data_IF_925099502691
#
_entry.id   IF_925099502691
#
_cell.length_a   1.000
_cell.length_b   1.000
_cell.length_c   1.000
_cell.angle_alpha   90.00
_cell.angle_beta   90.00
_cell.angle_gamma   90.00
#
_symmetry.space_group_name_H-M   'P 1'
#
loop_
_entity.id
_entity.type
_entity.pdbx_description
1 polymer ?
#
# COMPACT_ATOMS: atom_id res chain seq x y z
N UNK A 1 -7.25 6.89 18.52
CA UNK A 1 -6.87 7.25 20.30
C UNK A 1 -7.25 8.42 20.68
N UNK A 2 -7.67 8.54 21.96
CA UNK A 2 -8.77 9.51 22.30
C UNK A 2 -7.67 9.29 24.12
N UNK A 3 -7.40 10.83 24.02
CA UNK A 3 -6.98 11.09 26.05
C UNK A 3 -8.25 11.08 26.83
N UNK A 4 -7.93 10.33 27.94
CA UNK A 4 -8.78 9.96 29.21
C UNK A 4 -9.61 11.16 29.29
N UNK A 5 -9.07 12.35 29.44
CA UNK A 5 -9.81 13.20 29.80
C UNK A 5 -10.43 14.13 28.78
N UNK A 6 -10.67 13.62 27.06
CA UNK A 6 -11.55 14.07 26.24
C UNK A 6 -12.07 13.46 26.16
N UNK A 7 -11.75 11.70 26.17
CA UNK A 7 -12.74 11.00 26.54
C UNK A 7 -13.96 11.25 27.75
N UNK A 8 -13.67 11.52 28.97
CA UNK A 8 -14.60 12.17 29.93
C UNK A 8 -15.63 13.19 29.99
N UNK A 9 -14.70 13.75 28.95
CA UNK A 9 -15.75 15.07 28.76
C UNK A 9 -16.22 14.99 27.91
N UNK A 10 -16.67 13.82 26.59
CA UNK A 10 -17.49 13.71 25.43
C UNK A 10 -18.24 12.40 26.48
N UNK A 11 -18.04 11.62 26.86
CA UNK A 11 -18.92 10.80 27.53
C UNK A 11 -18.80 10.45 28.99
N UNK A 12 -19.72 11.33 30.09
CA UNK A 12 -19.36 11.46 31.53
C UNK A 12 -19.72 10.24 32.26
N UNK A 13 -20.67 9.53 31.73
CA UNK A 13 -21.42 8.29 32.12
C UNK A 13 -20.87 7.06 31.71
N UNK A 14 -19.62 7.15 30.93
CA UNK A 14 -19.12 6.42 30.46
C UNK A 14 -17.95 5.21 31.46
N UNK A 15 -17.60 3.91 31.52
CA UNK A 15 -16.20 3.61 32.11
C UNK A 15 -15.18 3.85 31.31
N UNK A 16 -14.24 4.28 32.12
CA UNK A 16 -12.55 4.68 31.34
C UNK A 16 -11.57 3.36 31.69
N UNK A 17 -11.90 2.12 30.72
CA UNK A 17 -11.24 1.43 30.35
C UNK A 17 -11.16 1.07 28.60
N UNK A 18 -10.11 0.32 28.80
CA UNK A 18 -9.48 0.43 27.17
C UNK A 18 -9.53 -1.45 26.62
N UNK A 19 -9.50 -1.59 25.40
CA UNK A 19 -9.23 -2.76 24.98
C UNK A 19 -8.17 -3.17 24.94
N UNK A 20 -7.95 -4.40 25.60
CA UNK A 20 -6.72 -5.22 26.33
C UNK A 20 -5.88 -5.98 25.14
N UNK A 21 -5.04 -5.54 24.33
CA UNK A 21 -3.98 -6.34 23.36
C UNK A 21 -3.49 -7.38 23.83
N UNK A 22 -4.10 -8.64 23.32
CA UNK A 22 -3.48 -9.82 23.14
C UNK A 22 -3.33 -10.34 21.78
N UNK A 23 -3.17 -9.69 20.74
CA UNK A 23 -2.41 -10.04 19.61
C UNK A 23 -1.12 -10.83 20.08
N UNK A 24 -0.87 -12.21 19.46
CA UNK A 24 -0.07 -12.73 19.21
C UNK A 24 1.39 -12.67 18.47
N UNK A 25 2.10 -11.39 18.56
CA UNK A 25 3.42 -10.76 18.05
C UNK A 25 3.49 -9.21 18.01
N UNK A 26 2.59 -8.59 19.10
CA UNK A 26 3.15 -7.27 19.39
C UNK A 26 3.84 -7.17 20.67
N UNK A 27 5.42 -7.09 20.13
CA UNK A 27 6.31 -6.25 21.16
C UNK A 27 6.80 -4.94 21.06
N UNK A 28 5.13 -3.93 21.29
CA UNK A 28 5.60 -3.06 21.05
C UNK A 28 4.66 -2.33 21.93
N UNK A 29 5.25 -2.25 23.32
CA UNK A 29 4.19 -1.78 24.25
C UNK A 29 4.83 -0.24 23.94
N UNK A 30 5.55 0.25 22.89
CA UNK A 30 6.46 1.36 23.26
C UNK A 30 5.34 2.97 22.88
N UNK A 31 4.59 2.64 22.18
CA UNK A 31 3.30 3.73 21.64
C UNK A 31 2.24 3.88 22.25
N UNK A 32 1.97 2.92 23.79
CA UNK A 32 1.01 2.47 24.19
C UNK A 32 1.19 3.13 25.36
N UNK A 33 0.48 4.90 25.38
CA UNK A 33 0.53 5.76 27.16
C UNK A 33 -0.67 5.14 27.56
N UNK A 34 -0.09 5.03 29.39
CA UNK A 34 -1.20 4.58 29.95
C UNK A 34 -2.82 5.64 29.89
N UNK A 35 -2.64 7.01 29.19
CA UNK A 35 -3.39 8.35 29.51
C UNK A 35 -4.53 7.75 28.11
N UNK A 36 -4.11 6.99 27.73
CA UNK A 36 -5.01 6.83 26.12
C UNK A 36 -5.87 5.70 26.01
N UNK A 37 -7.22 5.98 25.65
CA UNK A 37 -8.03 5.43 25.48
C UNK A 37 -8.52 4.44 23.51
N UNK A 38 -8.89 3.76 23.60
CA UNK A 38 -8.85 3.14 22.11
C UNK A 38 -10.31 2.81 22.08
N UNK A 39 -11.06 3.62 20.95
CA UNK A 39 -12.98 3.52 20.71
C UNK A 39 -12.58 2.60 19.68
N UNK A 40 -13.18 1.61 19.04
CA UNK A 40 -13.55 0.89 18.16
C UNK A 40 -14.96 1.32 17.73
N UNK A 41 -14.75 1.29 16.09
CA UNK A 41 -16.18 1.64 15.62
C UNK A 41 -16.46 -0.04 15.02
N UNK A 42 -17.86 -0.27 15.34
CA UNK A 42 -18.27 -1.73 14.85
C UNK A 42 -19.62 -1.36 13.58
N UNK A 43 -19.27 -2.27 12.75
CA UNK A 43 -20.36 -2.44 11.80
C UNK A 43 -20.79 -3.63 11.37
N UNK A 44 -22.18 -3.99 11.94
CA UNK A 44 -22.48 -5.16 11.93
C UNK A 44 -24.14 -4.89 10.85
N UNK A 45 -24.31 -6.15 10.32
CA UNK A 45 -25.79 -6.60 9.17
C UNK A 45 -26.21 -7.30 10.02
N UNK A 46 -27.70 -6.48 10.52
CA UNK A 46 -28.75 -6.96 10.63
C UNK A 46 -29.50 -7.44 9.69
N UNK A 47 -30.67 -8.57 9.72
CA UNK A 47 -31.38 -9.04 8.63
C UNK A 47 -32.61 -8.58 9.34
N UNK A 48 -33.97 -8.19 9.33
CA UNK A 48 -35.13 -7.64 9.27
C UNK A 48 -36.44 -8.30 8.66
N UNK A 49 -37.03 -9.54 8.74
CA UNK A 49 -38.03 -9.79 8.25
C UNK A 49 -39.04 -8.77 7.89
N UNK A 50 -39.37 -8.18 6.15
CA UNK A 50 -39.89 -6.84 5.95
C UNK A 50 -40.83 -7.63 5.08
N UNK A 51 -41.84 -7.20 4.31
CA UNK A 51 -42.99 -7.69 3.96
C UNK A 51 -42.69 -6.40 2.23
N UNK A 52 -42.54 -7.14 1.61
CA UNK A 52 -42.44 -6.27 -0.16
C UNK A 52 -43.73 -5.97 -1.01
N UNK A 53 -43.98 -5.01 -0.76
CA UNK A 53 -45.34 -5.02 -1.28
C UNK A 53 -45.52 -4.41 -2.93
N UNK A 54 -46.12 -5.01 -4.16
CA UNK A 54 -46.34 -4.01 -5.27
C UNK A 54 -47.49 -3.55 -5.29
N UNK A 55 -47.22 -2.34 -6.41
CA UNK A 55 -48.39 -1.22 -5.82
C UNK A 55 -48.82 -1.47 -7.29
N UNK A 56 -50.20 -0.91 -7.66
CA UNK A 56 -50.53 -0.80 -8.88
C UNK A 56 -50.18 -0.02 -10.40
N UNK A 57 -48.82 0.54 -9.90
CA UNK A 57 -48.29 1.58 -10.44
C UNK A 57 -46.78 0.69 -10.82
N UNK A 58 -47.10 -0.29 -10.81
CA UNK A 58 -46.00 -1.54 -11.13
C UNK A 58 -44.37 -1.15 -10.15
N UNK A 59 -44.58 -0.47 -9.31
CA UNK A 59 -43.57 0.24 -8.17
C UNK A 59 -43.35 -0.85 -7.21
N UNK A 60 -42.38 -1.21 -6.63
CA UNK A 60 -42.36 -2.24 -5.64
C UNK A 60 -41.43 -1.48 -4.39
N UNK A 61 -42.16 -1.63 -2.99
CA UNK A 61 -41.96 -0.63 -2.33
C UNK A 61 -41.81 -1.71 -1.06
N UNK A 62 -40.57 -1.71 -0.04
CA UNK A 62 -41.06 -2.12 1.47
C UNK A 62 -42.05 -2.00 2.34
N UNK A 63 -42.57 -2.00 3.01
CA UNK A 63 -43.91 -1.81 3.64
C UNK A 63 -43.62 -0.79 4.77
N UNK A 64 -42.44 -0.50 5.21
CA UNK A 64 -41.84 0.02 6.45
C UNK A 64 -41.84 1.91 5.68
N UNK A 65 -41.64 1.78 4.45
CA UNK A 65 -41.58 2.95 3.42
C UNK A 65 -42.74 3.24 2.43
N UNK A 66 -43.68 2.89 3.11
CA UNK A 66 -45.03 2.84 2.20
C UNK A 66 -45.54 4.25 2.69
N UNK A 67 -45.92 5.56 1.91
CA UNK A 67 -46.01 6.85 2.41
C UNK A 67 -47.62 6.23 3.10
N UNK A 68 -48.16 7.57 3.90
CA UNK A 68 -49.26 7.69 4.02
C UNK A 68 -50.21 6.74 3.73
N UNK A 69 -51.65 6.21 4.13
CA UNK A 69 -52.78 5.52 3.61
C UNK A 69 -53.33 6.62 2.72
N UNK A 70 -53.29 8.20 3.07
CA UNK A 70 -54.26 8.87 2.86
C UNK A 70 -52.86 9.25 1.15
N UNK A 71 -52.33 9.46 1.00
CA UNK A 71 -51.02 9.56 -0.32
C UNK A 71 -51.91 8.45 -1.25
N UNK A 72 -51.48 6.99 -0.81
CA UNK A 72 -52.33 6.04 -1.59
C UNK A 72 -53.58 6.15 -1.86
N UNK A 73 -54.24 6.40 -1.29
CA UNK A 73 -55.78 6.44 -1.60
C UNK A 73 -56.26 7.73 -2.66
N UNK A 74 -55.35 9.21 -2.42
CA UNK A 74 -55.40 10.06 -3.08
C UNK A 74 -55.02 9.69 -5.04
N UNK A 75 -54.06 8.63 -4.85
CA UNK A 75 -53.78 8.61 -6.16
C UNK A 75 -54.03 7.30 -6.70
N UNK A 76 -55.32 6.21 -5.86
CA UNK A 76 -55.49 5.30 -6.71
C UNK A 76 -54.93 4.08 -6.69
N UNK A 77 -54.00 4.01 -5.88
CA UNK A 77 -52.94 2.99 -5.99
C UNK A 77 -53.26 1.56 -4.97
N UNK A 78 -53.69 0.79 -5.64
CA UNK A 78 -54.03 -0.58 -4.65
C UNK A 78 -52.61 -1.37 -5.00
N UNK A 79 -52.73 -2.26 -3.65
CA UNK A 79 -51.57 -3.43 -3.20
C UNK A 79 -52.03 -4.50 -4.17
N UNK A 80 -51.32 -5.23 -5.19
CA UNK A 80 -51.57 -6.23 -6.00
C UNK A 80 -51.00 -7.34 -5.52
N UNK A 81 -50.11 -7.05 -5.00
CA UNK A 81 -49.06 -8.13 -4.46
C UNK A 81 -48.56 -8.11 -3.02
N UNK A 82 -48.01 -9.06 -2.22
CA UNK A 82 -47.41 -9.23 -1.32
C UNK A 82 -46.01 -10.19 -0.99
N UNK A 83 -44.66 -9.96 -0.41
CA UNK A 83 -43.83 -11.05 -0.75
C UNK A 83 -43.43 -10.82 0.53
N UNK A 84 -42.92 -12.08 1.50
CA UNK A 84 -41.96 -11.78 2.38
C UNK A 84 -40.99 -11.70 1.91
N UNK A 85 -39.75 -10.60 2.69
CA UNK A 85 -38.48 -10.23 2.18
C UNK A 85 -37.80 -10.48 3.41
N UNK A 86 -36.67 -10.63 3.27
CA UNK A 86 -35.43 -9.78 4.45
C UNK A 86 -34.92 -8.80 3.66
N UNK A 87 -34.81 -7.41 4.84
CA UNK A 87 -33.61 -6.18 4.28
C UNK A 87 -32.26 -6.67 5.10
N UNK A 88 -31.70 -5.74 4.60
CA UNK A 88 -30.36 -6.21 5.28
C UNK A 88 -30.20 -4.76 5.87
N UNK A 89 -30.04 -4.12 6.74
CA UNK A 89 -29.70 -2.93 7.63
C UNK A 89 -28.56 -3.04 8.56
N UNK A 90 -27.83 -1.80 7.63
CA UNK A 90 -26.21 -2.23 8.44
C UNK A 90 -26.29 -1.15 9.86
N UNK A 91 -25.97 -1.93 10.89
CA UNK A 91 -25.42 -0.80 12.30
C UNK A 91 -24.30 -0.51 12.38
N UNK A 92 -24.16 0.72 13.09
CA UNK A 92 -22.74 1.22 13.58
C UNK A 92 -22.89 1.28 15.04
N UNK A 93 -22.13 0.39 15.95
CA UNK A 93 -21.31 0.71 16.84
C UNK A 93 -20.35 1.81 17.32
N UNK A 94 -20.54 2.31 18.03
CA UNK A 94 -19.11 2.71 18.64
C UNK A 94 -18.85 2.27 20.11
N UNK A 95 -17.78 1.13 20.31
CA UNK A 95 -17.89 1.20 21.89
C UNK A 95 -16.30 1.17 22.17
N UNK A 96 -16.21 0.56 23.55
CA UNK A 96 -14.84 0.23 24.47
C UNK A 96 -14.73 -0.98 24.51
N UNK A 97 -14.28 -1.43 25.48
CA UNK A 97 -13.82 -2.86 25.75
C UNK A 97 -14.64 -3.48 26.48
N UNK A 98 -15.64 -3.04 27.55
CA UNK A 98 -16.62 -3.14 28.51
C UNK A 98 -17.97 -2.37 27.34
N UNK A 99 -18.62 -1.27 27.23
CA UNK A 99 -19.96 -0.65 26.76
C UNK A 99 -20.10 -0.26 25.34
N UNK A 100 -21.10 -0.24 24.91
CA UNK A 100 -21.34 0.19 23.56
C UNK A 100 -21.79 2.06 24.27
N UNK A 101 -21.38 2.71 23.48
CA UNK A 101 -21.57 4.31 23.81
C UNK A 101 -22.50 5.21 23.21
N UNK A 102 -22.63 4.53 21.51
CA UNK A 102 -23.36 4.96 20.75
C UNK A 102 -23.89 3.79 19.49
N UNK A 103 -25.34 3.90 19.17
CA UNK A 103 -25.90 2.99 18.12
C UNK A 103 -26.40 3.92 17.43
N UNK A 104 -26.04 3.80 15.84
CA UNK A 104 -27.04 4.13 14.96
C UNK A 104 -27.36 3.01 13.40
N UNK A 105 -28.00 3.40 12.68
CA UNK A 105 -28.48 3.17 11.55
C UNK A 105 -27.55 3.75 10.72
N UNK A 106 -26.63 3.02 9.50
CA UNK A 106 -25.90 3.63 8.68
C UNK A 106 -27.02 3.63 7.50
N UNK A 107 -26.92 5.06 6.67
CA UNK A 107 -28.40 5.11 5.88
C UNK A 107 -27.47 4.25 4.25
N UNK A 108 -26.66 2.80 4.06
CA UNK A 108 -26.76 2.54 3.04
C UNK A 108 -26.42 0.98 3.52
N UNK A 109 -27.01 0.30 2.66
CA UNK A 109 -26.93 -1.15 2.10
C UNK A 109 -25.12 -1.97 2.20
N UNK A 110 -24.34 -1.33 2.24
CA UNK A 110 -22.63 -1.53 2.27
C UNK A 110 -21.82 -0.83 3.26
N UNK A 111 -21.19 -2.08 4.12
CA UNK A 111 -20.52 -0.87 4.84
C UNK A 111 -19.49 -0.21 4.47
N UNK A 112 -19.28 1.09 5.37
CA UNK A 112 -18.18 1.79 4.66
C UNK A 112 -16.47 2.04 4.38
N UNK A 113 -16.38 0.97 5.05
CA UNK A 113 -14.58 0.11 5.95
C UNK A 113 -14.29 -0.89 4.68
N UNK A 114 -13.84 0.07 3.00
CA UNK A 114 -13.04 -1.05 2.07
C UNK A 114 -11.79 -1.13 2.44
N UNK A 115 -11.50 -2.30 2.93
CA UNK A 115 -9.89 -2.39 3.34
C UNK A 115 -9.30 -2.39 1.55
N UNK A 116 -8.01 -1.58 1.46
CA UNK A 116 -7.61 -2.16 0.04
C UNK A 116 -6.31 -3.59 0.77
N UNK A 117 -6.70 -4.27 -0.06
CA UNK A 117 -6.08 -5.76 0.05
C UNK A 117 -4.37 -5.40 -1.04
N UNK A 118 -3.35 -6.17 -0.73
CA UNK A 118 -2.38 -6.29 -1.54
C UNK A 118 -2.13 -7.87 -1.65
N UNK A 119 -1.54 -8.57 -1.61
CA UNK A 119 -1.39 -9.99 -2.34
C UNK A 119 -2.30 -10.85 -0.60
N UNK A 120 -2.66 -11.67 -1.25
CA UNK A 120 -3.33 -12.75 -0.05
C UNK A 120 -3.31 -14.16 -0.59
N UNK A 121 -2.93 -14.90 0.76
CA UNK A 121 -3.46 -16.29 0.40
C UNK A 121 -4.22 -17.26 1.26
N UNK A 122 -4.81 -18.17 0.95
CA UNK A 122 -5.75 -18.48 1.46
C UNK A 122 -5.02 -19.97 1.99
N UNK A 123 -4.45 -20.14 3.15
CA UNK A 123 -3.99 -22.02 3.49
C UNK A 123 -4.37 -22.11 4.71
N UNK A 124 -5.35 -23.59 4.42
CA UNK A 124 -6.08 -23.93 5.40
C UNK A 124 -7.53 -22.63 5.88
N UNK A 125 -8.00 -22.59 6.91
CA UNK A 125 -8.46 -21.56 7.53
C UNK A 125 -7.88 -20.59 8.14
N UNK A 126 -6.77 -20.11 7.29
CA UNK A 126 -5.88 -18.42 7.58
C UNK A 126 -6.00 -18.10 6.41
N UNK A 127 -6.52 -17.14 6.37
CA UNK A 127 -5.89 -15.92 5.50
C UNK A 127 -4.92 -15.16 5.61
N UNK A 128 -3.65 -15.48 5.04
CA UNK A 128 -2.34 -14.50 4.92
C UNK A 128 -2.54 -13.06 4.00
N UNK A 129 -2.15 -12.52 4.60
CA UNK A 129 -2.05 -10.85 3.62
C UNK A 129 -0.37 -10.70 3.67
N UNK A 130 -0.52 -9.97 2.99
CA UNK A 130 1.05 -9.38 2.52
C UNK A 130 1.13 -8.37 1.60
N UNK A 131 2.49 -7.91 1.79
CA UNK A 131 2.59 -6.62 0.55
C UNK A 131 3.87 -7.18 0.15
N UNK A 132 4.09 -6.65 -0.79
CA UNK A 132 5.89 -6.57 -2.15
C UNK A 132 6.77 -6.73 -1.50
N UNK A 133 7.18 -6.14 -0.50
CA UNK A 133 8.27 -6.23 0.52
C UNK A 133 8.49 -7.74 1.32
N UNK A 134 7.42 -8.21 1.58
CA UNK A 134 7.15 -9.32 2.93
C UNK A 134 8.64 -10.17 2.62
N UNK A 135 8.80 -10.63 1.05
CA UNK A 135 9.63 -11.67 0.53
C UNK A 135 10.80 -10.93 0.64
N UNK A 136 10.99 -10.04 0.10
CA UNK A 136 12.33 -8.99 0.00
C UNK A 136 13.02 -9.12 1.49
N UNK A 137 12.08 -9.19 2.77
CA UNK A 137 12.93 -8.71 3.83
C UNK A 137 14.49 -9.82 4.76
N UNK A 138 13.82 -10.70 3.99
CA UNK A 138 15.22 -11.99 4.57
C UNK A 138 16.57 -11.29 3.70
N UNK A 139 16.04 -11.14 1.92
CA UNK A 139 17.30 -10.97 1.16
C UNK A 139 18.07 -9.52 1.30
N UNK A 140 17.09 -8.23 2.52
CA UNK A 140 17.66 -7.48 2.80
C UNK A 140 18.60 -7.52 3.95
N UNK A 141 18.13 -8.30 4.95
CA UNK A 141 19.16 -8.09 5.85
C UNK A 141 20.30 -9.02 6.01
N UNK A 142 20.38 -10.24 4.65
CA UNK A 142 21.70 -10.56 4.83
C UNK A 142 22.21 -9.73 3.78
N UNK A 143 21.58 -8.92 2.91
CA UNK A 143 22.43 -7.57 2.70
C UNK A 143 23.38 -6.58 3.76
N UNK A 144 22.29 -6.54 4.36
CA UNK A 144 22.76 -6.05 5.61
C UNK A 144 23.97 -6.14 6.49
N UNK A 145 23.52 -7.53 6.50
CA UNK A 145 24.72 -8.15 6.96
C UNK A 145 26.21 -8.34 6.30
N UNK A 146 26.26 -8.75 5.11
CA UNK A 146 27.22 -8.61 4.25
C UNK A 146 28.10 -7.17 3.49
N UNK A 147 27.27 -6.27 3.87
CA UNK A 147 27.59 -4.64 3.80
C UNK A 147 28.47 -4.35 4.95
N UNK A 148 28.13 -5.13 6.37
CA UNK A 148 28.94 -4.70 7.48
C UNK A 148 30.03 -5.53 7.59
N UNK A 149 30.21 -6.57 7.10
CA UNK A 149 31.06 -7.70 7.06
C UNK A 149 32.36 -7.39 5.94
N UNK A 150 31.88 -6.33 4.86
CA UNK A 150 32.72 -6.07 3.93
C UNK A 150 33.16 -5.18 4.56
N UNK A 151 32.88 -4.00 5.00
CA UNK A 151 33.11 -3.07 6.52
C UNK A 151 34.11 -3.27 7.01
N UNK A 152 33.93 -4.40 7.74
CA UNK A 152 34.55 -4.64 8.98
C UNK A 152 36.31 -5.19 8.44
N UNK A 153 35.91 -6.46 7.81
CA UNK A 153 36.86 -6.64 6.97
C UNK A 153 37.84 -6.04 6.06
N UNK A 154 37.46 -4.43 5.52
CA UNK A 154 37.80 -3.39 5.42
C UNK A 154 38.98 -2.95 6.05
N UNK A 155 38.15 -2.54 7.52
CA UNK A 155 38.62 -1.96 8.67
C UNK A 155 39.89 -2.46 9.31
N UNK A 156 39.33 -3.84 9.35
CA UNK A 156 40.28 -5.01 9.92
C UNK A 156 41.42 -5.17 8.99
N UNK A 157 41.73 -4.50 7.61
CA UNK A 157 42.97 -4.98 6.71
C UNK A 157 44.18 -4.07 7.13
N UNK A 158 45.41 -4.61 7.74
CA UNK A 158 46.25 -4.38 8.21
C UNK A 158 47.20 -3.04 7.26
N UNK A 159 47.08 -2.20 7.28
CA UNK A 159 48.17 -1.45 6.30
C UNK A 159 49.00 -1.84 5.78
N UNK A 160 49.52 -2.65 4.18
CA UNK A 160 50.89 -3.26 3.49
C UNK A 160 51.62 -2.65 4.44
N UNK A 161 52.23 -3.93 5.05
CA UNK A 161 53.51 -3.89 5.62
C UNK A 161 54.06 -4.91 4.95
N UNK A 162 55.88 -4.08 5.30
CA UNK A 162 57.03 -5.03 4.61
C UNK A 162 57.29 -6.45 5.52
N UNK A 163 57.43 -6.88 5.55
CA UNK A 163 58.36 -8.19 5.83
C UNK A 163 59.80 -8.05 5.58
N UNK A 164 60.50 -8.20 5.93
CA UNK A 164 61.64 -7.83 6.11
C UNK A 164 62.77 -8.48 7.43
N UNK A 165 64.34 -9.19 6.67
CA UNK A 165 64.85 -9.84 8.07
C UNK A 165 65.61 -8.73 9.01
N UNK A 166 65.91 -9.28 10.28
CA UNK A 166 66.06 -8.40 11.64
C UNK A 166 67.77 -7.27 10.56
N UNK A 167 67.97 -6.77 11.46
CA UNK A 167 69.12 -5.31 10.78
C UNK A 167 69.16 -5.66 9.39
N UNK A 168 68.63 -5.37 7.98
CA UNK A 168 68.45 -5.10 6.84
C UNK A 168 67.71 -3.50 6.70
N UNK A 169 67.14 -2.91 7.77
CA UNK A 169 66.88 -1.56 8.19
C UNK A 169 67.84 -0.44 8.24
N UNK A 170 68.98 -0.73 9.32
CA UNK A 170 70.01 -0.52 9.66
C UNK A 170 70.91 0.60 8.34
N UNK A 171 70.77 1.76 8.94
CA UNK A 171 71.44 2.95 8.39
C UNK A 171 70.36 3.61 7.53
N UNK A 172 69.15 3.06 7.04
CA UNK A 172 67.70 3.41 6.00
C UNK A 172 66.19 3.46 7.30
N UNK A 173 66.81 3.47 8.09
CA UNK A 173 65.38 3.00 8.83
C UNK A 173 64.43 4.29 8.89
N UNK A 174 64.55 5.72 8.81
CA UNK A 174 63.84 6.90 8.12
C UNK A 174 63.00 6.54 6.83
N UNK A 175 63.64 5.74 5.86
CA UNK A 175 63.11 5.83 4.45
C UNK A 175 62.26 4.55 4.27
N UNK A 176 62.07 3.70 5.60
CA UNK A 176 61.27 2.69 5.34
C UNK A 176 59.92 3.18 6.63
N UNK A 177 60.63 3.68 7.53
CA UNK A 177 59.37 3.99 8.34
C UNK A 177 58.32 5.24 7.54
N UNK A 178 59.24 5.49 6.42
CA UNK A 178 57.77 6.75 5.46
C UNK A 178 57.71 5.74 4.09
N UNK A 179 57.97 4.76 4.13
CA UNK A 179 58.04 4.35 2.96
C UNK A 179 56.17 4.09 2.62
N UNK A 180 55.59 4.25 3.58
CA UNK A 180 53.98 4.02 3.29
C UNK A 180 53.72 5.64 3.22
N UNK A 181 54.30 6.32 3.47
CA UNK A 181 53.73 7.83 3.55
C UNK A 181 53.96 8.78 2.75
N UNK A 182 54.86 8.69 2.34
CA UNK A 182 55.66 9.59 1.15
C UNK A 182 56.55 8.58 0.12
N UNK A 183 56.02 8.89 -1.29
CA UNK A 183 56.50 8.09 -2.08
C UNK A 183 58.24 8.68 -2.76
N UNK A 184 59.10 7.92 -2.40
CA UNK A 184 60.34 7.78 -2.62
C UNK A 184 60.54 7.05 -3.92
N UNK A 185 61.52 7.56 -4.61
CA UNK A 185 61.74 6.91 -5.65
C UNK A 185 62.79 5.07 -6.03
N UNK A 186 63.57 5.55 -4.92
CA UNK A 186 63.98 4.26 -4.25
C UNK A 186 64.22 3.83 -2.76
N UNK A 187 64.22 2.44 -2.70
CA UNK A 187 64.31 1.97 -1.49
C UNK A 187 65.55 1.38 -1.63
N UNK A 188 66.26 1.16 -0.65
CA UNK A 188 67.57 0.97 -0.42
C UNK A 188 67.71 -0.09 0.85
N UNK A 189 68.24 -0.80 0.78
CA UNK A 189 68.28 -2.35 1.85
C UNK A 189 69.47 -3.01 2.15
N UNK A 190 69.66 -3.19 3.14
CA UNK A 190 71.26 -3.68 3.26
C UNK A 190 71.32 -5.41 3.29
N UNK A 191 71.52 -6.07 2.15
CA UNK A 191 71.86 -7.50 1.66
C UNK A 191 72.02 -8.46 2.64
N UNK A 192 73.07 -7.89 3.81
CA UNK A 192 73.30 -9.05 5.47
C UNK A 192 72.32 -8.67 6.18
N UNK A 193 71.76 -9.99 6.49
CA UNK A 193 71.27 -9.92 8.14
C UNK A 193 72.29 -9.20 9.12
N UNK A 194 71.97 -9.32 10.44
CA UNK A 194 72.83 -9.24 11.84
C UNK A 194 74.16 -10.59 11.91
N UNK A 195 73.68 -11.67 11.41
CA UNK A 195 74.93 -12.12 11.48
C UNK A 195 75.63 -11.86 10.01
N UNK A 196 75.50 -11.39 9.17
CA UNK A 196 76.49 -11.53 8.26
C UNK A 196 76.16 -12.41 6.50
N UNK A 197 75.13 -12.82 7.01
CA UNK A 197 74.10 -13.52 5.96
C UNK A 197 73.43 -13.19 4.56
N UNK A 198 73.51 -13.41 3.40
CA UNK A 198 72.98 -12.95 2.49
C UNK A 198 71.52 -13.31 3.20
N UNK A 199 70.36 -12.27 3.48
CA UNK A 199 69.18 -12.33 3.85
C UNK A 199 68.27 -11.62 2.10
N UNK A 200 67.56 -12.48 2.40
CA UNK A 200 66.16 -12.16 1.09
C UNK A 200 65.89 -10.87 0.97
N UNK A 201 65.09 -10.25 -0.13
CA UNK A 201 65.14 -8.86 -0.50
C UNK A 201 63.60 -9.02 0.40
N UNK A 202 63.11 -7.16 1.13
CA UNK A 202 61.77 -6.37 1.72
C UNK A 202 61.10 -6.78 0.71
N UNK A 203 59.62 -7.70 0.79
CA UNK A 203 59.21 -7.80 0.21
C UNK A 203 57.75 -7.05 0.80
N UNK A 204 56.93 -6.04 -0.06
CA UNK A 204 55.62 -5.95 0.82
C UNK A 204 54.60 -6.98 0.68
N UNK A 205 54.33 -7.06 1.98
CA UNK A 205 52.93 -8.13 2.21
C UNK A 205 51.47 -7.39 1.33
N UNK A 206 50.67 -7.35 0.48
CA UNK A 206 50.06 -7.28 0.05
C UNK A 206 48.62 -7.28 1.58
N UNK A 207 47.96 -6.24 1.81
CA UNK A 207 46.74 -6.53 2.69
C UNK A 207 45.74 -7.57 1.72
N UNK A 208 45.63 -8.74 2.39
CA UNK A 208 44.46 -9.95 2.04
C UNK A 208 43.23 -8.73 1.31
N UNK A 209 42.76 -8.48 0.21
CA UNK A 209 41.72 -8.70 -0.37
C UNK A 209 40.81 -8.61 0.06
N UNK A 210 39.88 -7.81 0.39
CA UNK A 210 38.46 -8.60 1.16
C UNK A 210 38.02 -9.58 0.18
N UNK A 211 37.56 -10.79 0.49
CA UNK A 211 37.14 -11.97 0.04
C UNK A 211 36.03 -11.98 -1.01
N UNK A 212 36.32 -12.18 -2.54
CA UNK A 212 35.81 -11.73 -3.70
C UNK A 212 34.55 -12.55 -3.35
N UNK A 213 34.37 -13.61 -2.64
CA UNK A 213 32.62 -14.60 -2.41
C UNK A 213 31.92 -13.10 -1.96
N UNK A 214 31.98 -12.54 -1.25
CA UNK A 214 31.45 -11.13 -0.41
C UNK A 214 31.29 -10.35 -1.69
N UNK A 215 31.88 -9.98 -2.47
CA UNK A 215 31.47 -9.20 -2.89
C UNK A 215 30.02 -9.73 -4.05
N UNK A 216 30.84 -10.89 -4.66
CA UNK A 216 29.53 -11.48 -5.48
C UNK A 216 28.50 -11.66 -5.08
N UNK A 217 28.73 -12.24 -3.86
CA UNK A 217 27.12 -12.62 -2.98
C UNK A 217 26.41 -11.26 -2.55
N UNK A 218 26.94 -10.34 -2.26
CA UNK A 218 26.81 -8.86 -2.43
C UNK A 218 25.33 -8.38 -4.08
N UNK A 219 26.32 -8.68 -4.89
CA UNK A 219 25.77 -8.39 -6.26
C UNK A 219 24.86 -9.76 -6.75
N UNK A 220 24.57 -10.83 -6.16
CA UNK A 220 23.69 -11.53 -6.64
C UNK A 220 22.67 -11.40 -5.11
N UNK A 221 22.71 -10.74 -4.12
CA UNK A 221 21.80 -10.10 -3.50
C UNK A 221 20.90 -8.92 -3.97
N UNK A 222 21.45 -8.38 -4.54
CA UNK A 222 20.80 -6.79 -4.98
C UNK A 222 19.96 -7.53 -6.21
N UNK A 223 20.35 -8.68 -7.12
CA UNK A 223 19.38 -9.00 -8.20
C UNK A 223 18.32 -9.90 -7.40
N UNK A 224 18.78 -11.20 -6.26
CA UNK A 224 17.77 -11.77 -5.85
C UNK A 224 16.92 -10.28 -5.20
N UNK A 225 16.49 -9.35 -4.77
CA UNK A 225 16.25 -8.26 -3.94
C UNK A 225 15.55 -7.61 -5.37
N UNK A 226 15.72 -7.44 -6.32
CA UNK A 226 15.09 -7.12 -7.68
C UNK A 226 14.23 -7.99 -7.92
N UNK A 227 14.31 -9.30 -8.58
CA UNK A 227 13.40 -10.13 -8.59
C UNK A 227 12.48 -10.75 -8.18
N UNK A 228 12.77 -10.96 -6.49
CA UNK A 228 11.92 -10.75 -5.97
C UNK A 228 10.22 -9.73 -5.68
N UNK A 229 11.03 -8.56 -6.16
CA UNK A 229 10.12 -7.21 -6.16
C UNK A 229 9.35 -7.24 -7.52
N UNK A 230 9.90 -7.82 -8.45
CA UNK A 230 9.52 -8.09 -9.61
C UNK A 230 10.16 -6.73 -10.75
N UNK A 231 11.07 -5.63 -10.36
CA UNK A 231 11.39 -4.58 -10.64
C UNK A 231 12.46 -5.14 -11.43
N UNK A 232 12.33 -5.67 -12.69
CA UNK A 232 13.06 -5.65 -13.30
C UNK A 232 13.42 -4.17 -14.39
N UNK A 233 15.11 -3.87 -14.30
CA UNK A 233 15.36 -2.74 -15.18
C UNK A 233 15.06 -3.48 -16.53
N UNK A 234 14.65 -2.88 -17.34
CA UNK A 234 14.12 -2.97 -18.80
C UNK A 234 15.76 -2.68 -19.55
N UNK A 235 16.14 -1.96 -18.93
CA UNK A 235 17.82 -1.50 -19.64
C UNK A 235 18.61 -2.64 -19.36
N UNK A 236 18.76 -3.40 -18.12
CA UNK A 236 19.68 -4.24 -18.06
C UNK A 236 19.90 -5.38 -18.99
N UNK A 237 18.71 -5.47 -19.63
CA UNK A 237 18.68 -6.94 -20.23
C UNK A 237 19.04 -6.43 -22.05
N UNK A 238 20.25 -6.74 -22.10
CA UNK A 238 21.17 -6.79 -23.91
C UNK A 238 21.56 -5.40 -24.49
N UNK A 239 22.28 -5.50 -24.39
CA UNK A 239 23.48 -4.18 -25.31
C UNK A 239 22.65 -5.24 -26.68
N UNK A 240 21.81 -4.33 -27.64
CA UNK A 240 21.57 -4.54 -29.04
C UNK A 240 20.41 -3.75 -29.60
N UNK A 241 20.12 -3.34 -31.17
CA UNK A 241 18.91 -2.50 -31.11
C UNK A 241 17.79 -3.03 -30.80
N UNK A 242 17.13 -2.88 -29.86
CA UNK A 242 15.91 -3.17 -29.22
C UNK A 242 14.88 -2.57 -29.89
N UNK A 243 13.74 -2.88 -30.89
CA UNK A 243 12.97 -2.50 -31.52
C UNK A 243 11.83 -1.43 -30.38
N UNK A 244 11.77 0.23 -30.21
CA UNK A 244 10.78 0.71 -29.17
C UNK A 244 9.51 -0.34 -28.89
N UNK A 245 8.86 -0.56 -29.66
CA UNK A 245 7.60 -1.79 -29.93
C UNK A 245 8.00 -3.14 -28.87
N UNK A 246 9.16 -4.06 -28.93
CA UNK A 246 10.06 -4.67 -28.13
C UNK A 246 10.40 -4.68 -26.54
N UNK A 247 11.02 -2.79 -26.40
CA UNK A 247 11.04 -2.51 -25.02
C UNK A 247 10.17 -1.72 -24.45
N UNK A 248 8.73 -1.42 -25.18
CA UNK A 248 7.47 -1.24 -24.77
C UNK A 248 6.90 -2.43 -24.26
N UNK A 249 7.04 -3.54 -24.50
CA UNK A 249 6.35 -4.83 -24.52
C UNK A 249 7.19 -5.54 -23.40
N UNK A 250 7.92 -5.41 -23.16
CA UNK A 250 9.18 -5.64 -22.11
C UNK A 250 8.63 -4.65 -21.00
N UNK A 251 8.72 -3.43 -20.73
CA UNK A 251 7.78 -2.36 -19.75
C UNK A 251 6.50 -3.27 -19.59
N UNK A 252 5.59 -3.41 -20.40
CA UNK A 252 4.30 -3.76 -19.95
C UNK A 252 4.88 -5.50 -19.01
N UNK A 253 5.58 -5.93 -19.53
CA UNK A 253 5.77 -6.92 -18.34
C UNK A 253 5.91 -7.32 -17.27
N UNK A 254 6.89 -6.14 -16.90
CA UNK A 254 7.37 -5.76 -15.46
C UNK A 254 6.13 -5.11 -14.97
N UNK A 255 5.19 -4.71 -15.76
CA UNK A 255 3.89 -3.87 -15.25
C UNK A 255 3.04 -4.77 -15.12
N UNK A 256 3.21 -5.67 -15.27
CA UNK A 256 2.06 -7.33 -15.06
C UNK A 256 2.53 -7.70 -14.03
N UNK A 257 3.76 -7.56 -13.27
CA UNK A 257 4.23 -8.51 -12.34
C UNK A 257 3.52 -7.84 -11.32
N UNK A 258 3.25 -6.50 -10.90
CA UNK A 258 2.83 -5.55 -9.67
C UNK A 258 1.56 -5.33 -9.68
N UNK A 259 0.68 -5.46 -11.20
CA UNK A 259 -0.70 -5.20 -11.36
C UNK A 259 -1.60 -5.76 -10.91
N UNK A 260 -1.32 -6.80 -9.45
CA UNK A 260 -2.21 -7.09 -8.92
C UNK A 260 -2.80 -5.91 -7.68
N UNK A 261 -1.16 -5.41 -7.18
CA UNK A 261 -1.73 -4.52 -5.96
C UNK A 261 -2.66 -3.07 -7.02
N UNK A 262 -2.42 -2.79 -7.91
CA UNK A 262 -3.01 -1.59 -8.72
C UNK A 262 -4.79 -2.41 -8.81
N UNK A 263 -5.21 -3.20 -9.74
CA UNK A 263 -6.43 -4.09 -9.82
C UNK A 263 -7.21 -3.80 -8.34
N UNK A 264 -6.30 -4.28 -7.58
CA UNK A 264 -7.00 -4.72 -6.08
C UNK A 264 -7.35 -2.87 -5.38
N UNK A 265 -6.29 -2.25 -5.90
CA UNK A 265 -6.42 -0.70 -5.17
C UNK A 265 -7.77 -0.01 -6.43
N UNK A 266 -7.78 -0.31 -7.52
CA UNK A 266 -8.90 -0.03 -8.22
C UNK A 266 -10.51 -0.34 -8.24
N UNK A 267 -10.42 -1.90 -7.60
CA UNK A 267 -11.71 -2.62 -6.92
C UNK A 267 -12.16 -1.74 -5.84
N UNK A 268 -11.15 -1.76 -4.75
CA UNK A 268 -11.24 -1.02 -3.96
C UNK A 268 -12.25 0.36 -3.87
N UNK A 269 -11.59 0.89 -4.59
CA UNK A 269 -12.27 2.28 -5.37
C UNK A 269 -13.46 2.07 -6.48
N UNK A 270 -13.71 1.28 -6.83
CA UNK A 270 -14.81 0.81 -7.40
C UNK A 270 -16.02 0.56 -6.43
N UNK A 271 -15.57 -0.48 -5.17
CA UNK A 271 -16.66 -0.61 -3.93
C UNK A 271 -16.87 0.50 -3.63
N UNK A 272 -15.88 2.08 -3.43
CA UNK A 272 -15.82 3.06 -2.25
C UNK A 272 -17.53 3.82 -3.37
N UNK A 273 -17.26 3.99 -4.78
CA UNK A 273 -17.79 4.84 -5.82
C UNK A 273 -19.68 4.06 -5.55
N UNK A 274 -19.50 2.64 -5.39
CA UNK A 274 -21.23 1.88 -5.19
C UNK A 274 -21.34 2.21 -3.83
N UNK A 275 -20.10 2.74 -2.65
CA UNK A 275 -21.21 3.03 -1.81
C UNK A 275 -21.99 4.06 -1.63
N UNK A 276 -21.25 4.87 -2.17
CA UNK A 276 -21.43 6.70 -2.51
C UNK A 276 -22.74 6.84 -3.22
N UNK A 277 -23.07 6.40 -4.64
CA UNK A 277 -23.69 6.13 -5.32
C UNK A 277 -25.40 5.28 -4.36
N UNK A 278 -24.86 4.37 -3.41
CA UNK A 278 -25.74 3.91 -2.46
C UNK A 278 -26.69 4.45 -1.38
N UNK A 279 -25.93 5.60 -1.25
CA UNK A 279 -25.86 6.62 0.11
C UNK A 279 -26.53 8.28 -0.67
N UNK A 280 -26.09 8.55 -1.92
CA UNK A 280 -26.51 9.77 -2.61
C UNK A 280 -27.56 9.89 -2.23
N UNK A 281 -28.77 8.79 -2.47
CA UNK A 281 -30.15 9.42 -2.91
C UNK A 281 -30.96 9.28 -1.21
N UNK A 282 -29.98 9.37 -0.37
CA UNK A 282 -30.70 9.37 1.38
C UNK A 282 -30.11 11.17 1.70
N UNK A 283 -29.05 11.25 1.44
CA UNK A 283 -28.28 12.20 1.83
C UNK A 283 -29.00 13.79 0.83
N UNK A 284 -28.86 13.83 -0.67
CA UNK A 284 -29.34 14.33 -1.42
C UNK A 284 -30.85 14.43 -1.61
N UNK A 285 -31.63 14.59 -1.00
CA UNK A 285 -33.24 15.09 -0.97
C UNK A 285 -33.53 16.08 -1.62
N UNK A 286 -32.67 17.43 -1.10
CA UNK A 286 -33.01 18.46 -1.55
C UNK A 286 -32.58 19.18 -2.83
N UNK A 287 -33.24 19.91 -3.28
CA UNK A 287 -32.68 20.65 -4.84
C UNK A 287 -31.58 21.99 -4.09
N UNK A 288 -30.41 21.32 -5.06
CA UNK A 288 -28.96 21.74 -4.99
C UNK A 288 -28.41 21.93 -6.15
N UNK A 289 -27.93 23.03 -6.40
CA UNK A 289 -26.81 23.07 -7.90
C UNK A 289 -25.10 22.85 -7.47
N UNK A 290 -25.14 21.26 -8.41
CA UNK A 290 -24.14 20.91 -8.53
C UNK A 290 -23.23 20.90 -9.60
N UNK A 291 -21.40 21.36 -9.46
CA UNK A 291 -20.83 21.36 -10.40
C UNK A 291 -20.50 19.89 -11.10
N UNK A 292 -20.80 19.62 -12.37
CA UNK A 292 -20.30 18.22 -12.99
C UNK A 292 -19.29 18.05 -13.85
N UNK A 293 -18.21 17.79 -13.72
CA UNK A 293 -17.12 17.63 -14.92
C UNK A 293 -17.41 16.84 -16.00
N UNK A 294 -17.90 17.12 -16.45
CA UNK A 294 -17.99 16.12 -18.15
C UNK A 294 -17.32 15.43 -19.05
N UNK A 295 -16.85 14.54 -19.76
CA UNK A 295 -16.12 13.78 -20.33
C UNK A 295 -15.36 14.21 -20.98
N UNK A 296 -15.51 15.44 -21.01
CA UNK A 296 -14.55 16.97 -22.25
C UNK A 296 -13.62 17.47 -20.79
N UNK A 297 -13.90 16.89 -19.47
CA UNK A 297 -13.29 17.51 -18.59
C UNK A 297 -13.34 18.75 -18.11
N UNK A 298 -14.89 19.98 -19.04
CA UNK A 298 -15.51 21.24 -18.65
C UNK A 298 -16.22 21.12 -17.38
N UNK A 299 -16.12 21.73 -16.38
CA UNK A 299 -17.14 22.34 -15.69
C UNK A 299 -18.53 23.15 -16.46
N UNK A 300 -19.83 21.83 -15.92
CA UNK A 300 -20.96 21.89 -15.95
C UNK A 300 -21.86 22.25 -14.80
N UNK A 301 -22.44 23.68 -14.61
CA UNK A 301 -23.78 23.62 -13.65
C UNK A 301 -24.61 22.90 -13.61
N UNK A 302 -25.16 21.79 -12.91
CA UNK A 302 -26.47 20.82 -13.01
C UNK A 302 -27.43 21.57 -11.66
N UNK A 303 -28.34 21.77 -12.07
CA UNK A 303 -29.73 21.77 -10.72
C UNK A 303 -29.73 20.20 -10.83
N UNK A 304 -29.99 19.90 -9.49
CA UNK A 304 -30.01 18.61 -8.97
C UNK A 304 -31.54 18.30 -8.26
N UNK A 305 -32.70 17.43 -8.05
CA UNK A 305 -34.35 17.82 -7.82
C UNK A 305 -34.34 19.13 -7.93
N UNK A 306 -34.75 19.55 -9.32
CA UNK A 306 -35.69 20.69 -9.47
C UNK A 306 -36.90 20.57 -9.40
N UNK A 307 -37.86 21.12 -8.73
CA UNK A 307 -39.64 20.88 -8.84
C UNK A 307 -39.71 21.86 -9.97
N UNK A 308 -39.81 21.45 -10.86
CA UNK A 308 -40.67 21.90 -12.30
C UNK A 308 -42.11 22.26 -11.56
N UNK A 309 -43.11 23.29 -12.18
CA UNK A 309 -44.18 23.98 -11.72
C UNK A 309 -45.58 22.95 -12.21
N UNK A 310 -45.19 21.70 -12.62
CA UNK A 310 -46.38 20.78 -12.86
C UNK A 310 -45.95 19.80 -11.39
N UNK A 311 -45.26 19.96 -11.00
CA UNK A 311 -45.03 18.84 -9.59
C UNK A 311 -44.03 17.57 -10.02
N UNK A 312 -43.48 17.78 -11.06
CA UNK A 312 -42.64 16.79 -11.51
C UNK A 312 -41.20 17.30 -11.19
N UNK A 313 -40.19 16.30 -10.27
CA UNK A 313 -39.02 16.79 -10.76
C UNK A 313 -38.43 16.26 -11.47
N UNK A 314 -37.26 17.53 -12.36
CA UNK A 314 -36.39 17.32 -13.39
C UNK A 314 -35.32 16.54 -12.35
N UNK A 315 -34.44 15.89 -13.09
CA UNK A 315 -33.29 15.09 -12.80
C UNK A 315 -33.24 14.87 -11.15
N UNK A 316 -34.24 13.76 -10.96
CA UNK A 316 -34.59 12.90 -10.27
C UNK A 316 -33.30 11.82 -9.16
N UNK A 317 -32.68 12.15 -8.61
CA UNK A 317 -31.51 10.91 -8.58
C UNK A 317 -31.54 9.76 -7.40
N UNK A 318 -33.14 10.12 -7.07
CA UNK A 318 -33.68 9.32 -5.57
C UNK A 318 -34.38 7.85 -6.40
N UNK A 319 -34.84 8.05 -8.22
CA UNK A 319 -35.51 6.96 -8.67
C UNK A 319 -34.57 6.42 -9.31
N UNK A 320 -33.10 6.66 -9.91
CA UNK A 320 -32.26 6.27 -11.10
C UNK A 320 -31.84 5.04 -10.25
N UNK A 321 -31.37 3.67 -10.86
CA UNK A 321 -30.14 2.92 -10.48
C UNK A 321 -29.36 2.92 -11.05
N UNK A 322 -28.02 3.51 -10.51
CA UNK A 322 -26.56 3.56 -11.41
C UNK A 322 -26.11 2.46 -10.76
N UNK A 323 -24.99 2.42 -11.66
CA UNK A 323 -24.08 0.92 -11.17
C UNK A 323 -22.90 1.79 -12.04
N UNK A 324 -21.29 1.56 -11.70
CA UNK A 324 -20.12 2.10 -11.46
C UNK A 324 -19.86 0.76 -12.13
N UNK A 325 -19.39 1.24 -13.17
CA UNK A 325 -18.23 0.41 -14.25
C UNK A 325 -16.77 1.10 -14.02
N UNK A 326 -15.60 0.96 -13.70
CA UNK A 326 -14.61 1.50 -13.67
C UNK A 326 -13.71 0.80 -14.66
N UNK A 327 -13.47 1.52 -15.85
CA UNK A 327 -12.53 1.35 -16.98
C UNK A 327 -10.83 1.82 -16.42
N UNK A 328 -10.29 0.66 -16.30
CA UNK A 328 -8.68 1.14 -15.89
C UNK A 328 -8.13 0.99 -17.41
N UNK A 329 -8.10 2.70 -18.11
CA UNK A 329 -6.77 2.63 -19.35
C UNK A 329 -5.66 3.35 -19.16
N UNK A 330 -4.30 2.65 -20.03
CA UNK A 330 -3.56 3.76 -19.41
C UNK A 330 -3.38 5.02 -19.89
N UNK A 331 -3.18 5.82 -18.66
CA UNK A 331 -3.58 7.23 -18.22
C UNK A 331 -3.75 8.00 -19.49
N UNK A 332 -4.77 9.06 -19.71
CA UNK A 332 -4.54 10.36 -20.86
C UNK A 332 -4.19 10.41 -21.71
N UNK A 333 -2.59 10.26 -21.37
CA UNK A 333 -1.73 10.51 -22.54
C UNK A 333 -1.37 9.40 -23.53
N UNK A 334 -1.69 7.93 -22.91
CA UNK A 334 -1.31 6.71 -23.64
C UNK A 334 -2.75 6.44 -23.87
N UNK A 335 -4.46 7.17 -23.97
CA UNK A 335 -5.70 6.92 -24.59
C UNK A 335 -5.71 7.71 -26.08
N UNK A 336 -5.04 8.22 -25.65
CA UNK A 336 -4.31 9.70 -26.99
C UNK A 336 -3.66 8.84 -27.99
N UNK A 337 -2.31 8.05 -27.46
CA UNK A 337 -1.67 7.02 -28.07
C UNK A 337 -1.67 5.84 -28.44
N UNK A 338 -2.77 5.30 -27.85
CA UNK A 338 -3.09 4.02 -28.80
C UNK A 338 -4.51 4.23 -29.52
N UNK A 339 -4.67 5.49 -29.24
CA UNK A 339 -6.42 5.70 -30.64
C UNK A 339 -5.07 6.35 -31.77
N UNK A 340 -3.81 6.88 -31.62
CA UNK A 340 -3.15 7.15 -32.79
C UNK A 340 -2.28 5.52 -33.32
N UNK A 341 -2.46 4.92 -32.09
CA UNK A 341 -1.38 3.17 -32.80
C UNK A 341 -2.66 2.56 -33.41
N UNK A 342 -3.76 2.68 -32.37
CA UNK A 342 -4.69 1.89 -33.49
C UNK A 342 -5.27 2.11 -34.97
N UNK A 343 -5.24 3.67 -35.23
CA UNK A 343 -4.90 4.51 -36.63
C UNK A 343 -3.59 4.46 -37.10
N UNK A 344 -3.25 3.36 -37.03
CA UNK A 344 -2.09 2.90 -37.76
C UNK A 344 -1.96 1.79 -38.20
N UNK A 345 -2.01 1.50 -39.21
CA UNK A 345 -1.89 0.11 -40.20
C UNK A 345 -0.68 -0.69 -39.62
#
# INVERSE_FOLDING_TARGET
MMSKKAFSDQYPDAEVDSFQQRGTGDAQSEWITKEDIRLAEYFYTVRKETELVMLSDGTTVYKDELPSDEVLAAAKIQILDRRRTVKKEIRWCKLTAIEVLEEKVFPGRYIPVIPVYGRHVVIGDKRKKFGMVRHGKDAQRMYNFWQTSLTESVALAPKAKWLMAEGQDEGHENDWAQANVKSYPVLRYKQTDIDGRAAPAPQRLQPEPPANGIMQATVAIDDDIKTLMGIFDPAQLKQGNISGKALNGQQQQVDLTNFDFYDNFTKSLAQVARIILDITPTIYDTQRVLRIIGDDGKPEMVTVNEKDAVGKVLNDVTVGRYDVVMETGPGYNSKRQEAVEAMMP
#
